data_IF_381689104602
#
_entry.id   IF_381689104602
#
_cell.length_a   1.000
_cell.length_b   1.000
_cell.length_c   1.000
_cell.angle_alpha   90.00
_cell.angle_beta   90.00
_cell.angle_gamma   90.00
#
_symmetry.space_group_name_H-M   'P 1'
#
loop_
_entity.id
_entity.type
_entity.pdbx_description
1 polymer ?
#
# COMPACT_ATOMS: atom_id res chain seq x y z
N UNK A 1 -1.80 -17.76 -18.82
CA UNK A 1 -2.99 -16.85 -18.36
C UNK A 1 -1.31 -15.85 -17.81
N UNK A 2 -1.97 -14.75 -18.12
CA UNK A 2 -0.71 -13.13 -17.64
C UNK A 2 -0.25 -14.01 -16.06
N UNK A 3 1.00 -12.98 -15.69
CA UNK A 3 1.68 -13.49 -14.23
C UNK A 3 0.11 -12.80 -13.32
N UNK A 4 0.14 -11.57 -13.37
CA UNK A 4 -1.07 -10.60 -12.73
C UNK A 4 -1.98 -11.36 -12.39
N UNK A 5 -2.64 -11.93 -13.56
CA UNK A 5 -3.67 -12.72 -13.26
C UNK A 5 -3.91 -14.08 -12.23
N UNK A 6 -2.62 -14.41 -12.39
CA UNK A 6 -2.49 -15.72 -11.92
C UNK A 6 -2.19 -15.17 -9.85
N UNK A 7 -1.94 -13.94 -9.90
CA UNK A 7 -2.06 -13.05 -8.41
C UNK A 7 -2.88 -12.70 -8.50
N UNK A 8 -4.15 -11.74 -9.26
CA UNK A 8 -5.15 -11.36 -8.73
C UNK A 8 -6.37 -13.05 -8.54
N UNK A 9 -6.13 -14.06 -8.72
CA UNK A 9 -7.10 -15.55 -8.64
C UNK A 9 -6.24 -15.79 -7.43
N UNK A 10 -5.05 -15.71 -6.78
CA UNK A 10 -4.05 -16.18 -5.30
C UNK A 10 -5.31 -14.92 -4.66
N UNK A 11 -5.08 -13.70 -5.05
CA UNK A 11 -5.57 -12.66 -3.82
C UNK A 11 -7.53 -13.11 -3.53
N UNK A 12 -7.81 -13.42 -4.83
CA UNK A 12 -9.54 -13.62 -4.27
C UNK A 12 -9.92 -14.65 -3.31
N UNK A 13 -8.92 -16.16 -3.38
CA UNK A 13 -8.85 -16.84 -2.43
C UNK A 13 -8.64 -16.55 -0.66
N UNK A 14 -7.83 -15.62 -0.87
CA UNK A 14 -7.61 -15.10 0.83
C UNK A 14 -8.66 -13.95 0.71
N UNK A 15 -9.08 -13.34 0.07
CA UNK A 15 -10.37 -12.24 0.28
C UNK A 15 -11.10 -12.66 1.03
N UNK A 16 -11.40 -14.16 0.10
CA UNK A 16 -12.59 -14.79 0.48
C UNK A 16 -12.62 -15.72 1.68
N UNK A 17 -11.12 -15.69 2.51
CA UNK A 17 -10.96 -16.41 3.44
C UNK A 17 -10.97 -15.10 4.54
N UNK A 18 -10.67 -14.12 4.18
CA UNK A 18 -11.17 -12.94 5.50
C UNK A 18 -12.10 -12.57 5.66
N UNK A 19 -12.85 -12.29 4.42
CA UNK A 19 -14.55 -11.64 4.38
C UNK A 19 -15.01 -13.16 5.08
N UNK A 20 -15.07 -14.15 5.06
CA UNK A 20 -15.42 -15.69 6.14
C UNK A 20 -14.96 -14.79 7.42
N UNK A 21 -13.73 -14.69 7.69
CA UNK A 21 -13.34 -14.45 9.27
C UNK A 21 -14.26 -12.94 9.60
N UNK A 22 -14.38 -12.38 8.78
CA UNK A 22 -14.80 -10.83 9.31
C UNK A 22 -16.60 -11.13 9.18
N UNK A 23 -16.84 -12.06 8.63
CA UNK A 23 -19.04 -12.40 8.23
C UNK A 23 -19.39 -13.24 9.46
N UNK A 24 -18.35 -14.03 9.83
CA UNK A 24 -18.66 -15.04 11.12
C UNK A 24 -18.32 -14.09 12.60
N UNK A 25 -17.18 -12.52 12.49
CA UNK A 25 -16.97 -11.83 13.54
C UNK A 25 -18.22 -11.86 14.59
N UNK A 26 -17.93 -12.28 15.79
CA UNK A 26 -18.93 -11.53 16.84
C UNK A 26 -18.98 -11.03 17.36
N UNK A 27 -17.87 -10.23 17.74
CA UNK A 27 -16.77 -9.32 18.73
C UNK A 27 -17.58 -8.31 18.77
N UNK A 28 -17.73 -7.80 19.73
CA UNK A 28 -18.10 -6.28 20.23
C UNK A 28 -16.93 -5.59 20.85
N UNK A 29 -16.88 -4.45 20.12
CA UNK A 29 -15.88 -3.00 20.71
C UNK A 29 -14.64 -3.59 20.51
N UNK A 30 -13.70 -2.87 20.84
CA UNK A 30 -12.28 -2.69 20.46
C UNK A 30 -11.75 -3.93 20.84
N UNK A 31 -11.83 -5.04 21.91
CA UNK A 31 -11.71 -6.62 21.96
C UNK A 31 -11.78 -7.22 21.29
N UNK A 32 -13.13 -7.06 20.44
CA UNK A 32 -13.68 -7.82 19.22
C UNK A 32 -12.92 -7.55 18.29
N UNK A 33 -12.47 -5.88 17.75
CA UNK A 33 -11.73 -5.48 16.68
C UNK A 33 -10.13 -6.46 16.83
N UNK A 34 -9.50 -6.25 18.09
CA UNK A 34 -8.16 -6.72 18.04
C UNK A 34 -8.20 -8.28 17.54
N UNK A 35 -9.14 -9.02 18.37
CA UNK A 35 -9.19 -10.32 18.37
C UNK A 35 -9.25 -10.80 16.81
N UNK A 36 -10.26 -9.85 15.87
CA UNK A 36 -10.23 -9.82 14.78
C UNK A 36 -8.89 -9.73 13.66
N UNK A 37 -8.16 -8.25 13.89
CA UNK A 37 -7.45 -8.24 13.63
C UNK A 37 -5.93 -9.29 13.62
N UNK A 38 -6.06 -9.74 15.02
CA UNK A 38 -4.81 -10.99 15.40
C UNK A 38 -5.15 -11.89 14.51
N UNK A 39 -5.87 -12.58 14.88
CA UNK A 39 -6.50 -13.83 13.71
C UNK A 39 -6.13 -13.76 12.22
N UNK A 40 -6.73 -12.27 11.55
CA UNK A 40 -6.82 -12.55 10.05
C UNK A 40 -5.54 -12.16 9.98
N UNK A 41 -3.97 -11.94 10.64
CA UNK A 41 -3.01 -10.93 10.66
C UNK A 41 -2.02 -12.04 9.45
N UNK A 42 -2.29 -13.08 9.22
CA UNK A 42 -1.30 -13.74 8.48
C UNK A 42 -2.22 -13.54 7.22
N UNK A 43 -3.64 -13.71 7.12
CA UNK A 43 -4.68 -13.40 5.71
C UNK A 43 -4.00 -11.90 5.11
N UNK A 44 -3.96 -10.93 6.37
CA UNK A 44 -3.57 -9.61 5.60
C UNK A 44 -2.57 -9.64 5.56
N UNK A 45 -1.77 -10.23 6.15
CA UNK A 45 0.03 -9.73 5.34
C UNK A 45 0.16 -10.76 3.42
N UNK A 46 -0.39 -11.98 3.72
CA UNK A 46 -0.32 -12.42 2.24
C UNK A 46 -1.23 -12.15 1.23
N UNK A 47 -2.29 -11.09 1.49
CA UNK A 47 -3.18 -10.13 0.15
C UNK A 47 -2.12 -8.90 0.28
N UNK A 48 -1.78 -8.11 1.26
CA UNK A 48 -0.62 -7.36 1.50
C UNK A 48 0.57 -7.45 0.38
N UNK A 49 1.00 -8.70 0.40
CA UNK A 49 2.10 -9.73 -0.41
C UNK A 49 1.66 -9.47 -1.93
N UNK A 50 1.16 -10.06 -1.93
CA UNK A 50 0.12 -10.42 -3.53
C UNK A 50 -0.02 -9.24 -3.94
N UNK A 51 -0.84 -8.13 -3.43
CA UNK A 51 -0.77 -6.57 -4.00
C UNK A 51 0.41 -5.98 -4.35
N UNK A 52 1.50 -6.00 -3.17
CA UNK A 52 2.83 -5.55 -3.54
C UNK A 52 3.33 -6.08 -4.89
N UNK A 53 3.29 -7.13 -4.92
CA UNK A 53 3.88 -8.32 -6.37
C UNK A 53 2.97 -7.40 -7.36
N UNK A 54 1.81 -7.28 -7.17
CA UNK A 54 0.85 -6.80 -8.84
C UNK A 54 1.19 -5.75 -9.06
N UNK A 55 1.30 -4.32 -7.96
CA UNK A 55 1.62 -3.20 -8.55
C UNK A 55 3.40 -3.33 -8.85
N UNK A 56 4.19 -4.41 -8.29
CA UNK A 56 5.21 -4.30 -8.74
C UNK A 56 5.47 -4.65 -10.56
N UNK A 57 4.73 -5.59 -10.77
CA UNK A 57 4.03 -6.09 -12.48
C UNK A 57 3.72 -5.32 -13.03
N UNK A 58 2.84 -4.16 -12.63
CA UNK A 58 2.03 -3.53 -13.51
C UNK A 58 2.71 -2.65 -14.25
N UNK A 59 2.43 -2.49 -15.56
CA UNK A 59 3.27 -1.21 -16.31
C UNK A 59 3.05 0.00 -15.50
N UNK A 60 4.49 0.80 -15.33
CA UNK A 60 3.84 2.43 -14.48
C UNK A 60 3.59 2.93 -15.92
N UNK A 61 2.32 3.67 -15.86
CA UNK A 61 1.91 4.97 -16.31
C UNK A 61 2.10 6.25 -16.05
N UNK A 62 2.12 6.96 -16.45
CA UNK A 62 2.78 8.60 -15.90
C UNK A 62 1.90 9.51 -16.43
N UNK A 63 1.18 10.18 -15.67
CA UNK A 63 0.30 11.26 -16.00
C UNK A 63 1.05 12.45 -15.34
N UNK A 64 0.52 13.68 -15.78
CA UNK A 64 0.54 15.02 -15.23
C UNK A 64 0.32 15.14 -14.01
N UNK A 65 0.54 16.89 -12.99
CA UNK A 65 0.33 17.14 -11.69
C UNK A 65 -1.44 16.92 -11.51
N UNK A 66 -2.12 17.05 -10.70
CA UNK A 66 -3.49 16.68 -10.19
C UNK A 66 -3.85 17.39 -8.83
N UNK A 67 -2.93 18.00 -8.16
CA UNK A 67 -3.22 19.33 -7.65
C UNK A 67 -2.65 18.67 -5.82
N UNK A 68 -1.75 17.50 -5.47
CA UNK A 68 -1.08 17.00 -4.30
C UNK A 68 0.03 17.91 -4.02
N UNK A 69 1.12 17.51 -3.00
CA UNK A 69 2.09 18.49 -3.11
C UNK A 69 3.32 17.21 -3.02
N UNK A 70 4.11 17.61 -3.81
CA UNK A 70 5.24 17.24 -4.59
C UNK A 70 6.30 17.43 -3.65
N UNK A 71 6.85 16.28 -3.23
CA UNK A 71 7.90 16.37 -1.84
C UNK A 71 9.09 15.31 -2.58
N UNK A 72 10.43 15.34 -2.46
CA UNK A 72 11.19 14.54 -2.35
C UNK A 72 11.19 12.85 -1.91
N UNK A 73 11.37 12.04 -2.49
CA UNK A 73 11.60 10.89 -1.53
C UNK A 73 12.21 11.29 0.18
N UNK A 74 13.11 11.81 0.12
CA UNK A 74 14.09 11.86 0.94
C UNK A 74 13.08 13.08 2.06
N UNK A 75 12.20 14.16 1.96
CA UNK A 75 11.90 14.62 2.90
C UNK A 75 10.37 13.46 3.05
N UNK A 76 9.99 13.29 2.06
CA UNK A 76 8.26 12.06 2.62
C UNK A 76 9.97 10.96 3.58
N UNK A 77 10.50 10.27 3.11
CA UNK A 77 10.31 8.99 4.37
C UNK A 77 11.02 9.65 5.59
N UNK A 78 11.94 10.67 5.90
CA UNK A 78 11.96 11.80 6.75
C UNK A 78 10.93 12.27 7.82
N UNK A 79 9.74 12.61 7.30
CA UNK A 79 8.45 12.61 8.33
C UNK A 79 7.55 11.16 7.94
N UNK A 80 8.16 9.93 7.39
CA UNK A 80 7.63 8.61 7.76
C UNK A 80 8.34 8.20 8.95
N UNK A 81 9.74 8.37 9.29
CA UNK A 81 10.50 8.21 10.26
C UNK A 81 10.47 9.02 12.03
N UNK A 82 10.22 10.00 11.39
CA UNK A 82 9.52 10.92 12.22
C UNK A 82 8.33 10.55 12.69
N UNK A 83 7.10 9.66 12.39
CA UNK A 83 5.98 9.54 13.04
C UNK A 83 5.15 10.65 12.67
N UNK A 84 5.16 11.73 11.48
CA UNK A 84 4.57 12.42 10.83
C UNK A 84 3.71 11.89 9.69
N UNK A 85 4.02 10.96 9.23
CA UNK A 85 3.28 10.01 8.23
C UNK A 85 2.92 8.78 8.72
N UNK A 86 1.50 8.24 8.83
CA UNK A 86 1.28 7.19 8.92
C UNK A 86 0.41 6.73 7.46
N UNK A 87 -0.26 5.40 7.76
CA UNK A 87 -0.48 5.13 6.27
C UNK A 87 -1.88 5.33 6.01
N UNK A 88 -2.58 5.82 7.22
CA UNK A 88 -3.73 6.62 7.24
C UNK A 88 -3.87 8.12 6.31
N UNK A 89 -2.96 8.52 6.42
CA UNK A 89 -2.66 10.14 5.95
C UNK A 89 -1.08 10.93 5.56
N UNK A 90 -0.40 9.61 5.41
CA UNK A 90 1.26 9.54 4.73
C UNK A 90 1.34 9.02 3.35
N UNK A 91 -0.59 8.17 2.85
CA UNK A 91 0.36 7.96 1.33
C UNK A 91 -0.32 8.50 0.31
N UNK A 92 0.90 8.01 -0.96
CA UNK A 92 1.11 8.66 -2.16
C UNK A 92 1.41 8.25 -3.11
N UNK A 93 1.64 9.13 -4.17
CA UNK A 93 2.06 8.00 -5.59
C UNK A 93 3.48 8.35 -5.72
N UNK A 94 4.42 7.27 -6.33
CA UNK A 94 5.79 7.65 -6.65
C UNK A 94 5.34 8.54 -8.04
N UNK A 95 6.68 9.45 -8.03
CA UNK A 95 6.42 10.62 -8.74
C UNK A 95 8.26 10.93 -9.14
N UNK A 96 8.41 11.36 -10.28
CA UNK A 96 9.63 12.65 -10.58
C UNK A 96 8.93 14.15 -10.67
N UNK A 97 10.06 14.75 -11.22
CA UNK A 97 9.79 15.65 -10.98
C UNK A 97 8.84 16.54 -11.67
N UNK A 98 8.50 16.39 -12.73
CA UNK A 98 7.91 16.42 -13.77
C UNK A 98 6.21 15.69 -14.17
N UNK A 99 6.04 14.68 -13.39
CA UNK A 99 5.19 13.46 -13.76
C UNK A 99 5.11 12.97 -12.25
N UNK A 100 3.81 12.12 -12.47
CA UNK A 100 2.93 11.31 -10.70
C UNK A 100 2.75 9.59 -12.17
N UNK A 101 3.61 8.92 -11.09
CA UNK A 101 3.30 7.35 -11.62
C UNK A 101 1.67 6.94 -10.79
N UNK A 102 1.16 5.93 -11.42
CA UNK A 102 0.06 5.01 -11.05
C UNK A 102 0.67 3.89 -9.83
N UNK A 103 1.75 4.15 -9.46
CA UNK A 103 2.41 3.52 -8.59
C UNK A 103 2.45 4.11 -6.96
N UNK A 104 1.33 3.17 -6.24
CA UNK A 104 1.22 3.99 -4.56
C UNK A 104 2.40 3.51 -3.57
N UNK A 105 2.40 4.22 -2.75
CA UNK A 105 3.18 4.14 -2.22
C UNK A 105 2.84 4.86 0.12
N UNK A 106 3.16 3.49 0.93
CA UNK A 106 2.78 4.12 1.65
C UNK A 106 3.83 3.98 2.70
N UNK A 107 3.85 4.27 4.27
CA UNK A 107 3.98 4.74 5.31
C UNK A 107 4.92 3.02 5.61
N UNK A 108 3.69 2.40 5.48
CA UNK A 108 4.08 0.79 5.76
C UNK A 108 5.07 0.01 5.02
N UNK A 109 5.24 0.85 3.94
CA UNK A 109 5.81 -0.09 2.60
C UNK A 109 7.71 0.55 3.46
N UNK A 110 7.72 0.99 3.54
CA UNK A 110 9.40 1.64 4.07
C UNK A 110 9.77 0.66 5.34
N UNK A 111 8.66 0.68 6.18
CA UNK A 111 8.45 -0.30 7.33
C UNK A 111 9.04 -1.68 7.06
N UNK A 112 8.42 -2.38 6.45
CA UNK A 112 8.40 -3.56 5.37
C UNK A 112 9.49 -4.06 4.39
N UNK A 113 9.96 -2.84 4.34
CA UNK A 113 11.60 -2.80 3.34
C UNK A 113 10.90 -3.43 1.75
N UNK A 114 9.57 -2.56 1.70
CA UNK A 114 8.95 -3.17 0.07
C UNK A 114 9.06 -1.61 -0.47
N UNK A 115 9.76 -0.69 0.01
CA UNK A 115 10.00 0.63 -1.15
C UNK A 115 10.98 0.22 -2.41
N UNK A 116 10.22 1.11 -3.41
CA UNK A 116 10.49 0.82 -5.05
C UNK A 116 11.77 1.32 -5.18
N UNK A 117 12.87 0.58 -5.55
CA UNK A 117 14.37 1.14 -5.92
C UNK A 117 14.73 0.63 -7.12
N UNK A 118 13.44 0.34 -8.15
CA UNK A 118 13.93 -0.41 -9.57
C UNK A 118 13.53 0.57 -10.49
N UNK A 119 12.85 1.94 -10.45
CA UNK A 119 12.89 2.71 -11.11
C UNK A 119 13.31 3.80 -10.74
N UNK A 120 13.49 5.09 -11.20
CA UNK A 120 14.63 6.97 -11.20
C UNK A 120 13.17 7.60 -10.27
N UNK A 121 12.89 7.17 -9.61
CA UNK A 121 11.55 7.80 -9.14
C UNK A 121 12.63 8.90 -7.84
N UNK A 122 11.43 10.11 -8.15
CA UNK A 122 12.90 11.31 -6.89
C UNK A 122 11.89 11.88 -6.37
N UNK A 123 10.57 12.11 -6.05
CA UNK A 123 9.14 12.44 -5.48
C UNK A 123 8.52 11.42 -4.78
N UNK A 124 7.23 12.05 -3.80
CA UNK A 124 6.06 11.54 -4.09
C UNK A 124 4.95 12.48 -3.74
N UNK A 125 4.54 12.33 -4.77
CA UNK A 125 2.90 12.99 -4.38
C UNK A 125 1.84 12.83 -3.54
N UNK A 126 2.23 13.24 -2.56
CA UNK A 126 1.13 13.52 -1.49
C UNK A 126 -0.10 14.30 -1.66
N UNK A 127 -1.52 13.53 -1.12
CA UNK A 127 -2.74 14.00 -1.54
C UNK A 127 -3.68 14.43 -0.54
N UNK A 128 -3.20 13.82 0.79
CA UNK A 128 -3.97 14.83 1.82
C UNK A 128 -3.33 15.44 2.57
N UNK A 129 -4.38 16.85 3.00
CA UNK A 129 -4.37 17.53 3.72
C UNK A 129 -5.16 17.76 4.81
#
# INVERSE_FOLDING_TARGET
MSKIKELESEFDVWDNIYQKEWDNDTGEGMEGYNALMARTETVRNKMSDIRHKINLLEPIKWDGWDGGDLMTIEEWKECVEGGGFIDYDGSGNYATKDKVSNKSVSPSDVEAGRFRTDVEFTHIMWYNK
#
